data_IF_661825858400
#
_entry.id   IF_661825858400
#
_cell.length_a   1.000
_cell.length_b   1.000
_cell.length_c   1.000
_cell.angle_alpha   90.00
_cell.angle_beta   90.00
_cell.angle_gamma   90.00
#
_symmetry.space_group_name_H-M   'P 1'
#
loop_
_entity.id
_entity.type
_entity.pdbx_description
1 polymer ?
#
# COMPACT_ATOMS: atom_id res chain seq x y z
N UNK A 1 -57.60 64.68 4.82
CA UNK A 1 -57.22 63.66 4.69
C UNK A 1 -56.21 63.33 3.38
N UNK A 2 -56.01 64.80 2.63
CA UNK A 2 -54.76 64.24 1.62
C UNK A 2 -52.96 64.53 2.01
N UNK A 3 -53.07 65.23 3.03
CA UNK A 3 -51.91 66.15 3.99
C UNK A 3 -51.21 64.78 4.17
N UNK A 4 -51.60 63.80 4.44
CA UNK A 4 -50.87 62.68 5.31
C UNK A 4 -50.33 61.70 4.18
N UNK A 5 -50.73 61.33 3.38
CA UNK A 5 -50.17 60.38 2.22
C UNK A 5 -49.07 60.94 1.70
N UNK A 6 -49.00 62.52 1.46
CA UNK A 6 -47.47 62.89 0.62
C UNK A 6 -46.51 62.66 1.75
N UNK A 7 -46.85 63.27 2.96
CA UNK A 7 -46.03 63.09 4.09
C UNK A 7 -45.26 61.25 4.08
N UNK A 8 -45.72 60.41 3.75
CA UNK A 8 -45.82 59.15 3.92
C UNK A 8 -44.78 58.95 2.74
N UNK A 9 -45.00 59.31 1.37
CA UNK A 9 -44.34 59.29 0.52
C UNK A 9 -42.73 59.98 0.27
N UNK A 10 -43.27 61.12 1.09
CA UNK A 10 -41.72 61.85 0.80
C UNK A 10 -40.64 60.68 2.11
N UNK A 11 -41.18 60.30 3.01
CA UNK A 11 -40.80 59.44 4.06
C UNK A 11 -40.05 58.45 3.12
N UNK A 12 -40.53 57.79 2.60
CA UNK A 12 -40.28 56.70 1.75
C UNK A 12 -39.05 56.82 0.69
N UNK A 13 -39.53 57.90 0.44
CA UNK A 13 -38.23 58.46 -0.83
C UNK A 13 -36.73 58.51 -0.41
N UNK A 14 -37.02 59.19 0.86
CA UNK A 14 -35.99 59.79 1.94
C UNK A 14 -35.20 58.31 2.44
N UNK A 15 -35.81 57.22 2.93
CA UNK A 15 -34.98 56.00 3.21
C UNK A 15 -34.46 55.11 2.48
N UNK A 16 -35.08 55.33 1.07
CA UNK A 16 -34.89 54.74 -0.27
C UNK A 16 -33.36 55.28 -0.80
N UNK A 17 -32.69 56.16 -1.03
CA UNK A 17 -31.63 57.27 -0.84
C UNK A 17 -30.45 56.88 0.28
N UNK A 18 -30.98 57.03 0.81
CA UNK A 18 -29.49 56.41 2.17
C UNK A 18 -28.75 55.08 2.25
N UNK A 19 -29.54 54.29 1.17
CA UNK A 19 -28.79 52.35 1.71
C UNK A 19 -28.10 52.61 0.15
N UNK A 20 -28.01 53.70 -0.85
CA UNK A 20 -26.56 53.60 -1.75
C UNK A 20 -25.03 54.19 -1.36
N UNK A 21 -25.18 55.13 -0.04
CA UNK A 21 -23.98 55.35 0.53
C UNK A 21 -22.98 54.63 0.73
N UNK A 22 -23.21 53.86 0.96
CA UNK A 22 -22.51 52.34 1.86
C UNK A 22 -21.53 51.23 0.52
N UNK A 23 -21.87 51.58 -0.32
CA UNK A 23 -21.32 51.27 -2.13
C UNK A 23 -19.75 51.34 -1.72
N UNK A 24 -19.19 50.70 -2.19
CA UNK A 24 -17.89 50.04 -1.43
C UNK A 24 -17.27 50.79 -2.90
N UNK A 25 -16.47 52.25 -3.45
CA UNK A 25 -16.21 52.57 -4.20
C UNK A 25 -15.35 51.19 -5.28
N UNK A 26 -15.57 51.15 -6.74
CA UNK A 26 -15.35 50.62 -7.61
C UNK A 26 -13.66 49.65 -7.29
N UNK A 27 -12.94 50.46 -6.65
CA UNK A 27 -11.51 50.33 -5.86
C UNK A 27 -11.24 48.79 -5.10
N UNK A 28 -12.56 49.06 -3.90
CA UNK A 28 -12.33 48.02 -3.44
C UNK A 28 -13.22 46.72 -4.11
N UNK A 29 -14.08 47.12 -5.07
CA UNK A 29 -14.25 45.49 -5.42
C UNK A 29 -13.62 44.92 -6.03
N UNK A 30 -12.47 45.76 -6.82
CA UNK A 30 -11.42 45.00 -7.77
C UNK A 30 -10.51 44.27 -6.99
N UNK A 31 -10.07 45.18 -5.83
CA UNK A 31 -9.22 44.32 -4.41
C UNK A 31 -9.66 43.20 -3.67
N UNK A 32 -11.14 42.77 -3.55
CA UNK A 32 -11.79 41.37 -3.38
C UNK A 32 -11.87 40.74 -4.83
N UNK A 33 -12.05 41.29 -5.58
CA UNK A 33 -12.18 39.54 -7.06
C UNK A 33 -10.42 39.56 -6.73
N UNK A 34 -9.53 40.49 -6.93
CA UNK A 34 -7.90 39.70 -7.27
C UNK A 34 -7.41 38.47 -6.01
N UNK A 35 -8.03 39.22 -4.64
CA UNK A 35 -7.76 38.67 -3.46
C UNK A 35 -8.33 36.93 -3.36
N UNK A 36 -9.54 36.79 -3.92
CA UNK A 36 -10.10 35.61 -4.28
C UNK A 36 -9.68 34.90 -5.02
N UNK A 37 -9.20 35.25 -6.47
CA UNK A 37 -8.14 34.76 -7.54
C UNK A 37 -6.97 34.27 -7.00
N UNK A 38 -6.41 35.20 -6.36
CA UNK A 38 -5.28 34.78 -5.80
C UNK A 38 -4.94 33.24 -4.76
N UNK A 39 -6.39 33.78 -3.90
CA UNK A 39 -6.59 32.20 -3.21
C UNK A 39 -6.70 30.81 -3.95
N UNK A 40 -7.30 31.07 -4.64
CA UNK A 40 -8.01 29.77 -5.78
C UNK A 40 -6.32 29.02 -6.19
N UNK A 41 -5.06 30.25 -6.95
CA UNK A 41 -3.87 29.42 -7.20
C UNK A 41 -2.93 28.92 -6.35
N UNK A 42 -3.43 29.44 -5.00
CA UNK A 42 -2.68 28.82 -3.79
C UNK A 42 -3.02 27.78 -3.68
N UNK A 43 -4.42 27.54 -3.58
CA UNK A 43 -5.25 25.96 -3.41
C UNK A 43 -4.82 25.07 -4.19
N UNK A 44 -5.06 25.72 -5.73
CA UNK A 44 -4.57 24.17 -6.69
C UNK A 44 -3.03 24.09 -6.71
N UNK A 45 -1.71 25.12 -6.66
CA UNK A 45 -0.48 24.65 -6.24
C UNK A 45 0.04 23.69 -4.91
N UNK A 46 -0.96 23.88 -4.10
CA UNK A 46 -1.07 22.55 -2.88
C UNK A 46 -1.75 21.35 -3.29
N UNK A 47 -2.59 21.23 -4.12
CA UNK A 47 -3.33 19.77 -4.37
C UNK A 47 -2.22 19.40 -5.47
N UNK A 48 -1.30 20.54 -6.39
CA UNK A 48 -0.10 19.65 -7.47
C UNK A 48 0.80 19.23 -6.63
N UNK A 49 1.73 19.93 -5.69
CA UNK A 49 2.28 20.09 -4.89
C UNK A 49 2.44 18.78 -4.07
N UNK A 50 1.29 18.17 -3.37
CA UNK A 50 0.80 16.74 -2.89
C UNK A 50 1.38 15.88 -3.57
N UNK A 51 0.55 15.62 -5.07
CA UNK A 51 0.66 14.75 -5.82
C UNK A 51 2.23 14.62 -6.21
N UNK A 52 2.93 15.82 -6.61
CA UNK A 52 4.41 15.34 -7.24
C UNK A 52 5.38 14.79 -6.18
N UNK A 53 5.04 15.21 -4.80
CA UNK A 53 5.94 14.47 -3.59
C UNK A 53 5.51 13.45 -3.61
N UNK A 54 4.26 13.21 -3.81
CA UNK A 54 3.92 11.25 -3.26
C UNK A 54 4.74 10.65 -4.07
N UNK A 55 4.74 10.99 -5.75
CA UNK A 55 5.40 10.73 -6.64
C UNK A 55 6.90 9.92 -6.52
N UNK A 56 7.65 11.60 -5.98
CA UNK A 56 9.25 11.27 -5.36
C UNK A 56 9.24 10.01 -4.33
N UNK A 57 8.56 9.76 -3.38
CA UNK A 57 8.33 9.41 -2.67
C UNK A 57 8.68 7.80 -3.13
N UNK A 58 7.21 7.40 -3.47
CA UNK A 58 7.09 6.03 -4.83
C UNK A 58 8.45 6.14 -5.60
N UNK A 59 9.17 6.79 -6.13
CA UNK A 59 10.08 6.96 -6.74
C UNK A 59 11.43 6.53 -5.76
N UNK A 60 11.86 6.79 -4.64
CA UNK A 60 12.86 6.90 -3.66
C UNK A 60 12.51 5.30 -2.97
N UNK A 61 11.38 5.03 -2.88
CA UNK A 61 11.23 3.64 -2.64
C UNK A 61 11.55 2.10 -3.20
N UNK A 62 11.09 2.70 -4.63
CA UNK A 62 11.68 2.02 -6.04
C UNK A 62 13.30 2.16 -6.01
N UNK A 63 14.07 2.84 -5.66
CA UNK A 63 14.99 3.10 -6.09
C UNK A 63 16.13 2.20 -5.06
N UNK A 64 15.25 2.17 -3.54
CA UNK A 64 15.92 1.56 -2.63
C UNK A 64 15.53 0.25 -2.84
N UNK A 65 14.62 -0.18 -3.19
CA UNK A 65 14.41 -1.59 -3.31
C UNK A 65 15.68 -2.38 -4.29
N UNK A 66 15.63 -1.67 -5.83
CA UNK A 66 16.65 -2.02 -6.62
C UNK A 66 17.91 -2.43 -6.13
N UNK A 67 18.47 -1.12 -5.55
CA UNK A 67 19.81 -1.50 -4.73
C UNK A 67 19.95 -2.71 -3.90
N UNK A 68 18.80 -2.62 -3.13
CA UNK A 68 18.68 -4.24 -2.02
C UNK A 68 18.56 -5.45 -2.63
N UNK A 69 17.46 -5.23 -4.10
CA UNK A 69 17.88 -6.71 -5.15
C UNK A 69 18.76 -7.09 -5.71
N UNK A 70 19.56 -6.07 -6.06
CA UNK A 70 21.35 -6.32 -6.77
C UNK A 70 22.01 -6.70 -5.31
N UNK A 71 21.70 -6.32 -4.34
CA UNK A 71 22.71 -7.07 -3.13
C UNK A 71 22.46 -8.91 -3.09
N UNK A 72 21.14 -8.86 -3.01
CA UNK A 72 20.48 -10.70 -2.98
C UNK A 72 20.89 -11.13 -4.06
N UNK A 73 21.21 -10.59 -5.21
CA UNK A 73 21.86 -11.03 -6.24
C UNK A 73 23.20 -11.63 -6.49
N UNK A 74 23.90 -10.44 -5.94
CA UNK A 74 25.28 -10.02 -5.71
C UNK A 74 25.52 -11.70 -4.74
N UNK A 75 24.76 -11.93 -3.16
CA UNK A 75 24.78 -12.89 -2.58
C UNK A 75 24.49 -14.18 -3.07
N UNK A 76 23.45 -14.66 -3.82
CA UNK A 76 23.34 -15.52 -4.30
C UNK A 76 24.09 -15.88 -5.10
N UNK A 77 24.78 -15.39 -5.98
CA UNK A 77 26.01 -15.31 -6.97
C UNK A 77 27.27 -15.50 -6.68
N UNK A 78 27.66 -14.69 -5.20
CA UNK A 78 28.75 -15.47 -4.45
C UNK A 78 28.71 -16.55 -3.43
N UNK A 79 27.51 -17.35 -2.89
CA UNK A 79 26.97 -18.57 -2.41
C UNK A 79 27.16 -19.69 -3.28
N UNK A 80 26.58 -19.45 -4.73
CA UNK A 80 27.10 -20.06 -5.87
C UNK A 80 28.20 -20.46 -5.84
N UNK A 81 28.83 -19.58 -6.18
CA UNK A 81 30.59 -19.62 -6.31
C UNK A 81 31.40 -20.78 -5.33
N UNK A 82 30.69 -20.03 -4.16
CA UNK A 82 31.40 -21.09 -2.96
C UNK A 82 31.20 -22.63 -3.55
N UNK A 83 30.21 -22.73 -3.42
CA UNK A 83 29.13 -24.35 -3.43
C UNK A 83 30.18 -24.81 -4.59
N UNK A 84 30.66 -23.91 -5.80
CA UNK A 84 31.55 -24.64 -6.72
C UNK A 84 32.83 -25.06 -6.61
N UNK A 85 33.37 -24.84 -5.19
CA UNK A 85 34.48 -24.77 -4.54
C UNK A 85 35.71 -23.89 -5.43
N UNK A 86 35.54 -22.50 -6.29
CA UNK A 86 36.31 -21.27 -6.18
C UNK A 86 36.49 -20.59 -5.02
N UNK A 87 37.88 -20.25 -5.12
CA UNK A 87 38.38 -19.94 -4.02
C UNK A 87 38.22 -18.24 -3.32
N UNK A 88 36.93 -17.84 -2.38
CA UNK A 88 36.41 -16.73 -2.54
C UNK A 88 37.70 -15.95 -1.71
N UNK A 89 37.68 -14.66 -2.90
CA UNK A 89 38.39 -13.58 -2.57
C UNK A 89 36.97 -12.65 -1.29
N UNK A 90 37.59 -12.22 -0.18
CA UNK A 90 36.55 -11.70 0.62
C UNK A 90 36.50 -10.30 0.26
N UNK A 91 35.29 -10.08 -0.37
CA UNK A 91 35.24 -8.59 -0.89
C UNK A 91 35.07 -7.34 -0.18
N UNK A 92 35.25 -8.01 1.18
CA UNK A 92 35.09 -6.91 2.18
C UNK A 92 36.55 -6.05 2.28
N UNK A 93 37.82 -6.95 2.11
CA UNK A 93 38.78 -6.40 1.90
C UNK A 93 39.56 -5.83 0.42
N UNK A 94 38.24 -5.60 -0.43
CA UNK A 94 38.43 -4.86 -1.57
C UNK A 94 37.86 -3.35 -0.96
N UNK A 95 38.33 -2.84 -0.05
CA UNK A 95 38.27 -1.16 -0.11
C UNK A 95 38.28 -0.49 -1.33
N UNK A 96 36.50 0.00 -1.41
CA UNK A 96 36.46 1.08 -2.66
C UNK A 96 37.92 2.05 -2.82
N UNK A 97 38.63 1.86 -4.13
CA UNK A 97 39.22 3.32 -4.11
C UNK A 97 38.61 4.51 -3.65
N UNK A 98 39.12 5.49 -3.25
CA UNK A 98 38.31 6.51 -3.33
C UNK A 98 37.88 7.63 -4.36
N UNK A 99 36.70 7.64 -4.81
CA UNK A 99 36.82 8.30 -6.05
C UNK A 99 37.68 9.22 -6.54
N UNK A 100 38.41 8.87 -7.31
CA UNK A 100 39.61 9.86 -7.74
C UNK A 100 39.01 11.22 -8.47
N UNK A 101 39.01 11.87 -7.97
CA UNK A 101 38.68 13.72 -8.31
C UNK A 101 39.22 13.50 -9.62
N UNK A 102 40.12 13.19 -10.49
CA UNK A 102 41.18 13.72 -11.14
C UNK A 102 40.65 14.65 -12.38
N UNK A 103 40.50 15.98 -11.67
CA UNK A 103 39.96 16.80 -13.28
C UNK A 103 41.47 17.40 -13.44
N UNK A 104 42.29 16.83 -13.80
CA UNK A 104 43.52 17.40 -14.33
C UNK A 104 44.04 16.97 -15.83
N UNK A 105 43.40 17.29 -16.99
CA UNK A 105 44.19 17.07 -18.35
C UNK A 105 45.11 15.92 -18.13
N UNK A 106 45.49 15.21 -19.15
CA UNK A 106 46.38 14.78 -20.16
C UNK A 106 47.42 14.04 -19.78
N UNK A 107 47.65 12.14 -19.49
CA UNK A 107 48.13 11.70 -19.00
C UNK A 107 48.09 10.24 -18.82
N UNK A 108 47.84 9.40 -19.88
CA UNK A 108 47.82 8.23 -19.44
C UNK A 108 48.97 7.19 -18.86
N UNK A 109 48.80 6.90 -17.90
CA UNK A 109 49.55 5.97 -16.59
C UNK A 109 48.85 4.82 -16.35
N UNK A 110 49.14 3.79 -16.72
CA UNK A 110 48.47 2.49 -16.50
C UNK A 110 48.52 2.35 -15.38
N UNK A 111 47.86 2.40 -14.34
CA UNK A 111 47.80 2.12 -12.86
C UNK A 111 47.14 0.10 -12.78
N UNK A 112 48.65 -0.54 -13.13
CA UNK A 112 48.65 -1.55 -12.58
C UNK A 112 48.13 -2.37 -11.18
N UNK A 113 46.97 -2.55 -11.25
CA UNK A 113 46.52 -3.28 -10.29
C UNK A 113 47.01 -4.23 -9.19
N UNK A 114 47.32 -4.29 -8.21
CA UNK A 114 48.65 -5.33 -7.36
C UNK A 114 47.44 -5.53 -6.78
N UNK A 115 47.07 -6.82 -6.88
CA UNK A 115 46.41 -7.47 -5.71
C UNK A 115 47.22 -8.35 -5.25
N UNK A 116 47.82 -8.58 -3.62
CA UNK A 116 48.30 -9.49 -3.09
C UNK A 116 47.55 -9.98 -2.39
N UNK A 117 47.46 -11.60 -2.50
CA UNK A 117 46.54 -12.57 -1.54
C UNK A 117 47.21 -12.79 -0.34
N UNK A 118 46.35 -11.87 1.16
CA UNK A 118 46.41 -11.95 2.24
C UNK A 118 46.11 -13.42 2.33
N UNK A 119 46.62 -14.51 2.12
CA UNK A 119 46.28 -15.79 2.99
C UNK A 119 46.62 -15.52 4.64
N UNK A 120 45.49 -15.27 5.57
CA UNK A 120 45.62 -15.94 6.67
C UNK A 120 44.17 -16.65 7.20
N UNK A 121 44.59 -18.21 7.14
CA UNK A 121 44.04 -18.92 7.21
C UNK A 121 44.26 -19.26 8.89
N UNK A 122 43.62 -18.51 10.03
CA UNK A 122 44.10 -19.36 11.47
C UNK A 122 42.88 -19.75 12.08
N UNK A 123 41.97 -20.50 12.10
CA UNK A 123 41.78 -20.78 13.50
C UNK A 123 40.32 -20.27 14.36
N UNK A 124 39.30 -21.59 14.76
CA UNK A 124 38.16 -21.70 15.80
C UNK A 124 37.35 -21.94 15.44
N UNK A 125 36.73 -23.35 15.69
CA UNK A 125 35.19 -23.78 15.69
C UNK A 125 34.21 -23.67 16.74
N UNK A 126 33.53 -22.67 17.34
CA UNK A 126 32.76 -22.44 17.71
C UNK A 126 32.30 -20.58 17.75
N UNK A 127 31.53 -20.42 17.00
CA UNK A 127 31.27 -18.92 17.10
C UNK A 127 29.88 -19.02 16.22
N UNK A 128 28.98 -19.21 16.45
CA UNK A 128 28.03 -19.04 15.76
C UNK A 128 27.40 -17.60 16.11
N UNK A 129 28.33 -16.73 15.19
CA UNK A 129 27.53 -15.46 15.06
C UNK A 129 26.80 -15.30 14.34
N UNK A 130 25.50 -14.76 14.70
CA UNK A 130 23.76 -15.03 14.48
C UNK A 130 23.90 -13.96 13.27
N UNK A 131 24.22 -14.84 12.33
CA UNK A 131 24.31 -13.81 10.58
C UNK A 131 22.80 -13.52 10.78
N UNK A 132 22.61 -11.83 10.77
CA UNK A 132 20.81 -11.53 10.76
C UNK A 132 20.62 -12.15 9.17
N UNK A 133 19.63 -12.70 8.94
CA UNK A 133 18.99 -13.70 8.00
C UNK A 133 18.65 -12.17 6.97
N UNK A 134 19.17 -12.07 5.79
CA UNK A 134 18.58 -10.64 5.44
C UNK A 134 17.03 -10.61 5.45
N UNK A 135 16.50 -9.66 5.49
CA UNK A 135 14.91 -9.80 5.47
C UNK A 135 14.61 -9.82 4.53
N UNK A 136 13.74 -11.05 3.77
CA UNK A 136 13.38 -10.73 2.23
C UNK A 136 12.89 -9.38 2.47
N UNK A 137 12.78 -8.19 1.28
CA UNK A 137 11.79 -6.88 0.99
C UNK A 137 10.47 -7.59 0.83
N UNK A 138 9.68 -6.87 1.26
CA UNK A 138 8.23 -7.32 0.85
C UNK A 138 8.06 -7.13 -0.29
N UNK A 139 7.50 -8.00 -1.24
CA UNK A 139 7.11 -7.59 -2.48
C UNK A 139 6.19 -6.11 -2.86
N UNK A 140 6.63 -5.76 -3.37
CA UNK A 140 6.08 -4.10 -4.17
C UNK A 140 4.56 -4.67 -4.85
N UNK A 141 4.02 -4.16 -3.93
CA UNK A 141 1.97 -4.74 -4.67
C UNK A 141 2.36 -3.45 -5.48
N UNK A 142 1.76 -4.10 -6.96
CA UNK A 142 0.99 -3.16 -8.25
C UNK A 142 -0.26 -2.82 -7.95
N UNK A 143 -0.25 -1.50 -7.34
CA UNK A 143 -1.98 -1.01 -7.00
C UNK A 143 -3.01 -1.22 -8.13
N UNK A 144 -2.59 -1.63 -9.58
CA UNK A 144 -3.29 -1.53 -10.37
C UNK A 144 -3.73 -2.87 -10.41
N UNK A 145 -3.51 -3.80 -10.39
CA UNK A 145 -3.51 -5.10 -10.14
C UNK A 145 -5.05 -5.21 -8.92
N UNK A 146 -5.31 -6.61 -9.71
CA UNK A 146 -6.65 -7.37 -8.31
C UNK A 146 -6.14 -7.83 -7.47
N UNK A 147 -6.57 -6.93 -6.09
CA UNK A 147 -5.74 -7.48 -4.84
C UNK A 147 -7.23 -7.32 -3.65
N UNK A 148 -6.67 -8.27 -2.78
CA UNK A 148 -7.46 -8.39 -1.74
C UNK A 148 -6.66 -7.94 -0.43
N UNK A 149 -7.15 -7.11 0.59
CA UNK A 149 -6.79 -6.29 1.48
C UNK A 149 -6.96 -6.98 2.88
N UNK A 150 -6.73 -6.64 3.77
CA UNK A 150 -7.48 -6.77 5.50
C UNK A 150 -8.38 -8.42 5.25
N UNK A 151 -7.87 -9.52 5.47
CA UNK A 151 -8.42 -10.26 5.13
C UNK A 151 -8.61 -11.08 6.37
N UNK A 152 -9.68 -11.46 7.23
CA UNK A 152 -10.16 -11.92 8.51
C UNK A 152 -11.60 -12.66 8.34
N UNK A 153 -12.02 -13.76 9.21
CA UNK A 153 -12.64 -13.88 9.75
C UNK A 153 -13.54 -13.30 10.52
N UNK A 154 -15.28 -13.89 10.38
CA UNK A 154 -15.76 -12.88 11.67
C UNK A 154 -17.70 -13.64 11.90
N UNK A 155 -17.73 -13.59 12.79
CA UNK A 155 -19.43 -14.13 12.59
C UNK A 155 -20.65 -13.44 12.33
N UNK A 156 -20.36 -12.25 12.00
CA UNK A 156 -20.97 -11.47 10.90
C UNK A 156 -20.31 -9.99 10.35
N UNK A 157 -21.08 -10.03 9.62
CA UNK A 157 -21.00 -8.58 8.38
C UNK A 157 -21.75 -7.74 8.69
N UNK A 158 -20.97 -6.10 8.82
CA UNK A 158 -21.70 -4.89 9.15
C UNK A 158 -22.83 -4.61 8.10
N UNK A 159 -23.56 -3.49 8.10
CA UNK A 159 -23.76 -2.71 7.33
C UNK A 159 -23.14 -2.08 6.02
N UNK A 160 -21.95 -2.22 6.04
CA UNK A 160 -20.92 -1.74 5.07
C UNK A 160 -20.42 -2.47 4.32
N UNK A 161 -21.00 -4.26 4.49
CA UNK A 161 -20.46 -5.06 4.28
C UNK A 161 -18.69 -5.75 4.48
N UNK A 162 -18.37 -5.35 5.84
CA UNK A 162 -17.08 -5.50 6.55
C UNK A 162 -17.55 -6.07 7.66
N UNK A 163 -16.44 -6.91 7.92
CA UNK A 163 -16.49 -7.82 9.46
C UNK A 163 -16.62 -6.85 10.59
N UNK A 164 -17.76 -7.25 11.69
CA UNK A 164 -17.69 -7.13 12.59
C UNK A 164 -17.42 -7.98 13.80
N UNK A 165 -16.52 -7.14 14.92
CA UNK A 165 -15.62 -8.12 15.77
C UNK A 165 -14.64 -9.15 14.75
N UNK A 166 -13.84 -8.86 14.11
CA UNK A 166 -12.90 -10.01 13.66
C UNK A 166 -12.12 -11.36 14.70
N UNK A 167 -12.63 -12.48 14.64
CA UNK A 167 -12.00 -13.54 15.00
C UNK A 167 -11.65 -14.56 14.42
N UNK A 168 -10.94 -15.36 15.22
CA UNK A 168 -9.89 -16.75 14.35
C UNK A 168 -10.59 -17.91 14.85
N UNK A 169 -11.43 -17.81 16.19
CA UNK A 169 -11.83 -18.55 16.86
C UNK A 169 -13.99 -18.54 16.55
N UNK A 170 -13.78 -19.87 16.60
CA UNK A 170 -15.49 -19.99 16.41
C UNK A 170 -15.81 -21.59 17.17
N UNK A 171 -17.03 -21.69 17.61
CA UNK A 171 -17.61 -22.61 18.03
C UNK A 171 -18.20 -23.31 17.17
N UNK A 172 -18.15 -24.70 16.97
CA UNK A 172 -18.56 -25.82 16.45
C UNK A 172 -19.93 -25.71 16.04
N UNK A 173 -21.08 -24.74 17.28
CA UNK A 173 -22.47 -24.79 17.05
C UNK A 173 -22.57 -23.09 16.76
N UNK A 174 -21.56 -22.43 16.11
CA UNK A 174 -21.68 -21.27 15.42
C UNK A 174 -22.45 -21.17 13.90
N UNK A 175 -23.43 -20.54 13.34
CA UNK A 175 -24.56 -21.08 12.54
C UNK A 175 -23.20 -20.62 10.78
N UNK A 176 -22.35 -20.51 11.08
CA UNK A 176 -21.14 -19.97 9.79
C UNK A 176 -20.35 -18.95 10.16
N UNK A 177 -18.67 -18.96 9.31
CA UNK A 177 -18.31 -18.32 9.29
C UNK A 177 -18.07 -17.54 8.00
N UNK A 178 -17.63 -16.40 8.30
CA UNK A 178 -17.86 -15.31 7.63
C UNK A 178 -16.39 -15.20 7.02
N UNK A 179 -15.51 -15.32 5.61
CA UNK A 179 -14.74 -14.62 5.70
C UNK A 179 -14.61 -13.17 4.56
N UNK A 180 -13.96 -12.08 5.14
CA UNK A 180 -14.19 -10.99 4.88
C UNK A 180 -12.71 -10.15 4.53
N UNK A 181 -12.98 -9.39 2.68
CA UNK A 181 -11.84 -8.78 2.23
C UNK A 181 -12.06 -7.27 2.33
N UNK A 182 -11.24 -6.36 1.93
CA UNK A 182 -10.89 -4.99 1.10
C UNK A 182 -10.55 -5.50 0.08
N UNK A 183 -11.54 -5.44 -0.89
CA UNK A 183 -10.96 -5.74 -2.24
C UNK A 183 -10.96 -4.57 -3.43
N UNK A 184 -9.95 -4.47 -4.15
CA UNK A 184 -9.02 -3.61 -5.04
C UNK A 184 -9.27 -3.53 -6.54
N UNK A 185 -9.60 -2.93 -7.38
CA UNK A 185 -9.32 -2.97 -8.72
C UNK A 185 -10.04 -4.18 -9.21
N UNK A 186 -11.39 -5.24 -8.47
CA UNK A 186 -12.00 -5.78 -8.75
C UNK A 186 -12.61 -5.66 -10.00
N UNK A 187 -13.04 -6.04 -11.43
CA UNK A 187 -13.62 -6.12 -12.11
C UNK A 187 -15.14 -7.54 -12.38
N UNK A 188 -15.61 -7.61 -13.26
CA UNK A 188 -17.10 -8.23 -13.67
C UNK A 188 -16.27 -9.68 -14.04
N UNK A 189 -14.73 -9.33 -14.90
CA UNK A 189 -14.14 -10.70 -15.41
C UNK A 189 -13.58 -11.27 -14.42
N UNK A 190 -12.94 -10.62 -13.39
CA UNK A 190 -12.33 -11.49 -12.29
C UNK A 190 -13.22 -12.48 -11.73
N UNK A 191 -12.12 -13.79 -11.24
CA UNK A 191 -12.94 -15.09 -10.52
C UNK A 191 -12.90 -15.19 -9.21
N UNK A 192 -13.47 -14.79 -8.12
CA UNK A 192 -12.54 -15.01 -6.70
C UNK A 192 -12.77 -16.24 -6.52
N UNK A 193 -12.27 -17.54 -6.25
CA UNK A 193 -11.90 -18.63 -5.44
C UNK A 193 -11.80 -19.04 -3.93
N UNK A 194 -12.66 -19.19 -3.43
CA UNK A 194 -12.50 -19.43 -1.55
C UNK A 194 -12.66 -21.03 -1.34
N UNK A 195 -11.11 -21.70 -1.28
CA UNK A 195 -10.89 -22.68 -0.99
C UNK A 195 -11.11 -23.25 0.34
N UNK A 196 -11.86 -23.75 1.10
CA UNK A 196 -11.50 -24.20 2.51
C UNK A 196 -11.18 -25.89 3.06
N UNK A 197 -10.20 -25.81 3.83
CA UNK A 197 -9.20 -26.97 4.42
C UNK A 197 -9.12 -27.02 5.85
N UNK A 198 -9.39 -28.28 5.69
CA UNK A 198 -9.54 -28.89 7.10
C UNK A 198 -8.01 -29.84 7.30
N UNK A 199 -7.11 -29.45 8.05
CA UNK A 199 -6.13 -29.74 8.62
C UNK A 199 -5.20 -30.19 7.23
N UNK A 200 -5.30 -28.66 6.42
CA UNK A 200 -4.72 -28.71 5.16
C UNK A 200 -5.34 -30.13 3.99
N UNK A 201 -6.76 -30.33 4.26
CA UNK A 201 -7.54 -31.23 3.36
C UNK A 201 -8.09 -30.39 2.87
N UNK A 202 -8.51 -30.17 1.36
CA UNK A 202 -9.68 -29.25 0.86
C UNK A 202 -11.00 -29.91 1.39
N UNK A 203 -11.80 -29.53 1.89
CA UNK A 203 -13.18 -29.67 2.39
C UNK A 203 -14.59 -28.87 1.44
N UNK A 204 -14.38 -28.15 0.85
CA UNK A 204 -15.11 -27.45 0.31
C UNK A 204 -14.77 -26.34 -0.71
N UNK A 205 -15.11 -25.88 -2.23
CA UNK A 205 -14.67 -24.80 -2.80
C UNK A 205 -15.63 -23.72 -3.16
N UNK A 206 -15.59 -23.03 -3.88
CA UNK A 206 -16.91 -22.44 -4.73
C UNK A 206 -16.09 -21.23 -4.63
N UNK A 207 -16.57 -20.65 -5.93
CA UNK A 207 -16.45 -19.39 -6.86
C UNK A 207 -17.33 -18.20 -7.16
N UNK A 208 -17.27 -16.91 -6.89
CA UNK A 208 -17.57 -15.59 -6.99
C UNK A 208 -17.03 -14.52 -8.08
N UNK A 209 -18.03 -14.16 -8.66
CA UNK A 209 -17.68 -13.21 -9.08
C UNK A 209 -18.31 -11.63 -9.35
N UNK A 210 -17.28 -10.73 -9.26
CA UNK A 210 -17.95 -9.18 -8.54
C UNK A 210 -19.40 -8.65 -9.91
N UNK A 211 -20.24 -8.65 -9.62
CA UNK A 211 -21.06 -7.74 -10.67
C UNK A 211 -20.74 -6.86 -11.36
N UNK A 212 -19.89 -5.63 -10.89
CA UNK A 212 -19.26 -4.35 -11.45
C UNK A 212 -17.40 -4.47 -10.95
N UNK A 213 -17.45 -3.13 -11.15
CA UNK A 213 -16.05 -2.77 -10.08
C UNK A 213 -16.16 -2.88 -8.96
N UNK A 214 -15.46 -3.13 -8.38
CA UNK A 214 -14.90 -3.34 -6.76
C UNK A 214 -13.58 -2.96 -6.42
N UNK A 215 -13.73 -1.30 -5.95
CA UNK A 215 -12.28 -0.43 -5.31
C UNK A 215 -12.48 0.15 -3.95
N UNK A 216 -11.79 -0.87 -2.98
CA UNK A 216 -11.57 -0.28 -1.55
C UNK A 216 -13.27 -0.76 -0.71
N UNK A 217 -13.66 -1.46 -1.46
CA UNK A 217 -15.03 -2.17 -1.09
C UNK A 217 -14.96 -3.23 0.26
N UNK A 218 -15.48 -3.93 0.55
CA UNK A 218 -15.82 -5.05 1.13
C UNK A 218 -16.66 -5.93 0.71
N UNK A 219 -15.84 -7.02 0.23
CA UNK A 219 -16.54 -8.36 0.10
C UNK A 219 -15.95 -9.50 0.66
N UNK A 220 -17.61 -10.39 0.96
CA UNK A 220 -17.02 -11.51 1.96
C UNK A 220 -18.01 -12.65 1.18
N UNK A 221 -17.90 -13.95 2.03
CA UNK A 221 -18.17 -15.37 1.79
C UNK A 221 -18.62 -15.70 3.15
N UNK A 222 -19.65 -16.65 2.92
CA UNK A 222 -21.04 -17.41 3.93
C UNK A 222 -20.45 -18.66 4.16
N UNK A 223 -19.21 -19.40 4.77
CA UNK A 223 -19.63 -20.97 5.21
C UNK A 223 -20.65 -21.23 5.70
N UNK A 224 -21.53 -22.35 5.70
CA UNK A 224 -22.66 -22.71 6.57
C UNK A 224 -22.43 -24.01 6.89
N UNK A 225 -22.42 -24.60 8.24
CA UNK A 225 -22.82 -25.96 8.37
C UNK A 225 -23.40 -26.91 7.79
N UNK A 226 -24.52 -26.30 6.44
CA UNK A 226 -25.42 -26.89 5.62
C UNK A 226 -24.10 -27.32 4.48
N UNK A 227 -23.13 -26.56 4.14
CA UNK A 227 -22.03 -26.57 3.10
C UNK A 227 -21.39 -27.63 3.20
N UNK A 228 -20.40 -27.76 4.50
CA UNK A 228 -19.46 -28.45 5.26
C UNK A 228 -19.88 -28.17 6.77
N UNK A 229 -19.97 -29.31 7.40
CA UNK A 229 -20.12 -30.00 8.88
C UNK A 229 -18.64 -29.12 9.52
N UNK A 230 -18.91 -28.24 10.47
CA UNK A 230 -18.13 -27.33 11.03
C UNK A 230 -17.42 -28.14 12.69
N UNK A 231 -16.92 -29.30 12.21
CA UNK A 231 -16.05 -30.26 13.20
C UNK A 231 -14.86 -29.28 13.62
N UNK A 232 -14.51 -29.52 15.11
CA UNK A 232 -13.82 -29.19 15.99
C UNK A 232 -11.98 -29.56 15.18
N UNK A 233 -11.40 -28.42 15.17
CA UNK A 233 -9.91 -28.64 14.49
C UNK A 233 -9.10 -27.36 13.45
N UNK A 234 -8.40 -27.66 12.91
CA UNK A 234 -7.86 -26.33 12.37
C UNK A 234 -8.25 -25.99 11.08
N UNK A 235 -8.28 -24.89 10.61
CA UNK A 235 -9.21 -24.83 9.25
C UNK A 235 -8.32 -23.59 8.90
N UNK A 236 -7.98 -23.81 7.33
CA UNK A 236 -7.72 -22.49 7.04
C UNK A 236 -8.13 -22.21 5.59
N UNK A 237 -8.05 -21.18 4.81
CA UNK A 237 -8.88 -20.52 3.44
C UNK A 237 -7.88 -20.05 2.65
N UNK A 238 -7.60 -20.59 1.12
CA UNK A 238 -7.05 -20.30 0.77
C UNK A 238 -8.28 -19.24 -0.73
N UNK A 239 -7.45 -18.37 -0.99
CA UNK A 239 -8.06 -17.44 -1.77
C UNK A 239 -7.74 -17.29 -2.56
N UNK A 240 -8.34 -17.38 -3.98
CA UNK A 240 -7.42 -16.99 -5.47
C UNK A 240 -8.00 -16.12 -5.92
N UNK A 241 -7.33 -15.23 -7.00
CA UNK A 241 -8.02 -14.70 -7.58
C UNK A 241 -7.43 -14.74 -9.31
N UNK A 242 -8.86 -15.23 -10.70
CA UNK A 242 -7.93 -15.74 -11.35
C UNK A 242 -7.24 -17.03 -11.42
N UNK A 243 -7.52 -17.78 -10.57
CA UNK A 243 -6.79 -18.86 -10.08
C UNK A 243 -5.41 -19.36 -9.45
N UNK A 244 -5.19 -17.86 -9.49
CA UNK A 244 -3.84 -17.23 -8.59
C UNK A 244 -4.15 -16.74 -6.97
N UNK A 245 -3.80 -17.58 -5.82
CA UNK A 245 -3.41 -17.49 -4.56
C UNK A 245 -2.94 -16.56 -4.56
N UNK A 246 -3.66 -15.53 -3.51
CA UNK A 246 -3.47 -14.09 -3.29
C UNK A 246 -3.37 -14.44 -1.50
N UNK A 247 -2.22 -13.36 -1.51
CA UNK A 247 -1.61 -13.48 -0.02
C UNK A 247 -1.21 -15.08 0.67
N UNK A 248 -1.42 -15.49 2.10
CA UNK A 248 -0.67 -16.38 2.39
C UNK A 248 -2.74 -17.11 2.84
N UNK A 249 -2.96 -18.57 2.94
CA UNK A 249 -3.60 -19.12 4.03
C UNK A 249 -4.09 -18.13 5.35
N UNK A 250 -5.93 -18.31 5.14
CA UNK A 250 -6.29 -17.26 6.23
C UNK A 250 -6.54 -18.84 7.60
N UNK A 251 -5.90 -18.65 8.80
CA UNK A 251 -6.01 -19.97 9.41
C UNK A 251 -6.83 -19.20 10.43
N UNK A 252 -7.88 -20.24 11.05
CA UNK A 252 -8.81 -20.10 12.28
C UNK A 252 -9.24 -21.42 12.78
N UNK A 253 -9.32 -21.33 14.12
CA UNK A 253 -9.89 -22.87 14.82
C UNK A 253 -11.01 -22.81 15.10
N UNK A 254 -12.27 -23.71 15.00
CA UNK A 254 -13.79 -24.58 15.07
C UNK A 254 -13.23 -25.22 17.10
N UNK A 255 -13.48 -25.13 17.82
CA UNK A 255 -13.97 -25.44 19.15
C UNK A 255 -15.31 -26.15 19.29
N UNK A 256 -14.96 -26.85 20.22
CA UNK A 256 -16.04 -28.27 20.22
C UNK A 256 -16.63 -27.85 22.00
#
# INVERSE_FOLDING_TARGET
MHILKHFLTFLLLLTLSACNFFAPGPEVLTQVAEHQLAGTHIADLRQTSTYEMDRLFVTQEAAQTAVREIELQNTRTAVTMIALGTTFIDAQLITPAPPVTDLDTGGSSDAQLVITPGGVAQGGPNGSVPQAQPTAPAPTLDASLPSLANVVTSESVGGDDCAVAPTNSFASTTPGVYVVATAFNLGAQNTITYRWQRDGIEVWVDTWSPRGETNGQCIWYYLTPGQVELTPGNWSIDILIDGTMIGTPVAFTITG
#
